data_IF_473816579726
#
_entry.id   IF_473816579726
#
_cell.length_a   1.000
_cell.length_b   1.000
_cell.length_c   1.000
_cell.angle_alpha   90.00
_cell.angle_beta   90.00
_cell.angle_gamma   90.00
#
_symmetry.space_group_name_H-M   'P 1'
#
loop_
_entity.id
_entity.type
_entity.pdbx_description
1 polymer ?
#
# COMPACT_ATOMS: atom_id res chain seq x y z
N UNK A 1 32.11 -29.09 -51.58
CA UNK A 1 31.50 -28.64 -49.79
C UNK A 1 32.54 -29.45 -49.21
N UNK A 2 33.18 -28.38 -48.41
CA UNK A 2 34.24 -29.21 -47.55
C UNK A 2 33.68 -29.53 -46.53
N UNK A 3 34.11 -30.77 -45.52
CA UNK A 3 33.45 -30.75 -44.40
C UNK A 3 33.38 -29.83 -43.31
N UNK A 4 34.87 -29.44 -43.24
CA UNK A 4 34.60 -28.08 -42.54
C UNK A 4 33.88 -27.32 -41.95
N UNK A 5 33.42 -26.58 -43.79
CA UNK A 5 32.55 -25.30 -43.65
C UNK A 5 30.99 -26.02 -43.52
N UNK A 6 31.06 -27.03 -43.52
CA UNK A 6 29.21 -27.35 -42.99
C UNK A 6 29.45 -27.70 -41.22
N UNK A 7 30.49 -28.09 -40.64
CA UNK A 7 30.70 -27.64 -39.14
C UNK A 7 30.60 -26.55 -38.37
N UNK A 8 31.24 -25.43 -39.44
CA UNK A 8 31.30 -24.16 -38.80
C UNK A 8 29.59 -23.80 -38.88
N UNK A 9 29.01 -23.99 -39.88
CA UNK A 9 27.38 -23.81 -39.99
C UNK A 9 26.78 -24.32 -38.68
N UNK A 10 26.99 -25.12 -38.47
CA UNK A 10 26.32 -25.77 -37.50
C UNK A 10 26.63 -25.16 -36.03
N UNK A 11 27.79 -25.05 -35.74
CA UNK A 11 28.46 -24.16 -34.27
C UNK A 11 27.37 -22.52 -34.83
N UNK A 12 27.33 -21.94 -35.59
CA UNK A 12 26.55 -20.58 -35.76
C UNK A 12 25.37 -20.20 -35.03
N UNK A 13 24.49 -21.46 -35.87
CA UNK A 13 23.25 -21.70 -34.61
C UNK A 13 23.23 -21.52 -33.05
N UNK A 14 24.50 -22.16 -32.69
CA UNK A 14 24.42 -21.73 -31.40
C UNK A 14 24.63 -20.54 -30.51
N UNK A 15 24.34 -19.29 -30.83
CA UNK A 15 23.72 -18.14 -30.23
C UNK A 15 23.19 -18.43 -29.27
N UNK A 16 23.82 -17.65 -27.78
CA UNK A 16 23.21 -17.87 -26.49
C UNK A 16 22.11 -17.07 -26.61
N UNK A 17 21.19 -18.29 -26.63
CA UNK A 17 19.11 -17.47 -26.46
C UNK A 17 19.32 -16.88 -24.56
N UNK A 18 20.53 -17.54 -23.53
CA UNK A 18 20.51 -17.06 -22.67
C UNK A 18 20.95 -15.43 -22.37
N UNK A 19 21.87 -14.59 -22.60
CA UNK A 19 22.33 -13.24 -22.79
C UNK A 19 21.58 -12.41 -22.61
N UNK A 20 20.43 -12.23 -23.61
CA UNK A 20 19.21 -11.37 -23.63
C UNK A 20 18.24 -11.19 -22.51
N UNK A 21 18.00 -12.51 -22.13
CA UNK A 21 16.89 -13.12 -21.08
C UNK A 21 17.59 -12.37 -19.80
N UNK A 22 19.04 -12.83 -19.23
CA UNK A 22 19.62 -12.71 -18.31
C UNK A 22 20.17 -10.83 -18.19
N UNK A 23 20.29 -10.42 -19.22
CA UNK A 23 20.26 -9.01 -19.21
C UNK A 23 19.36 -8.21 -18.71
N UNK A 24 17.93 -8.71 -19.66
CA UNK A 24 16.40 -8.43 -19.50
C UNK A 24 15.82 -8.29 -17.96
N UNK A 25 15.91 -9.99 -17.24
CA UNK A 25 15.87 -9.97 -15.90
C UNK A 25 16.72 -9.29 -14.76
N UNK A 26 18.05 -9.11 -15.40
CA UNK A 26 18.74 -7.96 -14.42
C UNK A 26 18.36 -6.87 -14.77
N UNK A 27 17.77 -6.12 -15.10
CA UNK A 27 17.32 -4.90 -15.74
C UNK A 27 16.04 -4.71 -14.96
N UNK A 28 14.94 -5.66 -14.93
CA UNK A 28 14.20 -5.79 -13.99
C UNK A 28 13.91 -5.74 -12.84
N UNK A 29 15.07 -6.27 -12.16
CA UNK A 29 15.31 -6.21 -10.78
C UNK A 29 15.91 -5.13 -10.62
N UNK A 30 16.56 -4.95 -11.57
CA UNK A 30 17.14 -2.99 -11.14
C UNK A 30 15.59 -2.39 -10.72
N UNK A 31 14.93 -2.16 -11.67
CA UNK A 31 14.21 -1.22 -11.52
C UNK A 31 13.12 -1.01 -10.49
N UNK A 32 12.72 -2.50 -10.07
CA UNK A 32 12.18 -3.06 -8.59
C UNK A 32 13.21 -2.58 -7.73
N UNK A 33 14.33 -2.78 -7.26
CA UNK A 33 15.11 -2.07 -6.36
C UNK A 33 14.87 -0.62 -6.68
N UNK A 34 15.14 -0.02 -7.16
CA UNK A 34 15.00 1.47 -7.57
C UNK A 34 13.58 1.69 -6.68
N UNK A 35 12.61 1.15 -7.21
CA UNK A 35 11.17 1.26 -7.16
C UNK A 35 11.10 0.99 -5.40
N UNK A 36 11.95 0.40 -5.14
CA UNK A 36 11.76 0.21 -3.57
C UNK A 36 12.51 1.12 -2.57
N UNK A 37 13.48 1.38 -3.15
CA UNK A 37 14.13 3.21 -2.74
C UNK A 37 13.36 4.31 -2.28
N UNK A 38 12.42 4.49 -3.92
CA UNK A 38 11.58 5.43 -4.14
C UNK A 38 10.08 5.29 -3.00
N UNK A 39 9.63 4.36 -2.38
CA UNK A 39 8.89 4.12 -2.28
C UNK A 39 8.98 4.40 -0.50
N UNK A 40 10.73 3.64 0.04
CA UNK A 40 11.10 4.18 0.91
C UNK A 40 11.12 5.93 1.75
N UNK A 41 11.16 6.60 0.31
CA UNK A 41 11.68 8.11 0.50
C UNK A 41 10.00 8.58 0.92
N UNK A 42 9.04 8.38 0.27
CA UNK A 42 7.45 8.53 0.13
C UNK A 42 7.14 8.34 1.44
N UNK A 43 7.46 6.90 1.85
CA UNK A 43 7.13 6.91 3.39
C UNK A 43 7.72 7.91 4.72
N UNK A 44 8.79 8.20 4.56
CA UNK A 44 9.06 8.86 5.17
C UNK A 44 8.13 10.30 5.16
N UNK A 45 7.97 10.79 3.98
CA UNK A 45 6.82 12.11 4.11
C UNK A 45 6.14 12.15 4.42
N UNK A 46 5.07 10.64 4.11
CA UNK A 46 3.80 9.99 4.41
C UNK A 46 3.45 10.41 6.18
N UNK A 47 4.58 9.63 6.63
CA UNK A 47 4.63 9.34 8.08
C UNK A 47 5.07 10.92 8.76
N UNK A 48 5.61 11.73 8.42
CA UNK A 48 5.44 13.24 8.66
C UNK A 48 4.95 13.97 8.52
N UNK A 49 3.92 13.81 7.70
CA UNK A 49 2.31 14.43 7.76
C UNK A 49 1.55 14.10 8.39
N UNK A 50 1.48 12.53 8.47
CA UNK A 50 0.65 12.14 9.93
C UNK A 50 1.37 12.78 11.45
N UNK A 51 2.90 12.92 11.71
CA UNK A 51 2.99 13.18 12.80
C UNK A 51 2.57 14.99 12.87
N UNK A 52 2.74 15.48 11.64
CA UNK A 52 1.98 16.90 12.01
C UNK A 52 0.83 17.02 12.42
N UNK A 53 -0.46 16.08 11.87
CA UNK A 53 -1.44 15.51 11.95
C UNK A 53 -1.93 15.47 13.36
N UNK A 54 -0.73 14.28 14.25
CA UNK A 54 -1.03 14.35 15.37
C UNK A 54 -0.85 15.59 16.24
N UNK A 55 0.17 16.18 15.81
CA UNK A 55 0.52 17.34 16.78
C UNK A 55 -0.91 18.83 16.60
N UNK A 56 -2.04 18.56 15.48
CA UNK A 56 -2.77 19.24 15.69
C UNK A 56 -3.87 19.32 16.82
N UNK A 57 -3.39 19.94 17.21
CA UNK A 57 -4.49 20.31 19.01
C UNK A 57 -5.69 20.71 18.34
N UNK A 58 -6.53 20.61 16.87
CA UNK A 58 -7.78 20.54 16.71
C UNK A 58 -8.60 19.09 16.57
N UNK A 59 -9.24 18.39 16.88
CA UNK A 59 -9.76 17.04 16.89
C UNK A 59 -10.77 17.27 15.83
N UNK A 60 -11.86 18.13 15.83
CA UNK A 60 -12.94 18.29 14.27
C UNK A 60 -11.60 18.31 13.33
N UNK A 61 -10.44 19.39 13.08
CA UNK A 61 -9.91 19.33 12.12
C UNK A 61 -9.40 18.13 11.58
N UNK A 62 -8.49 17.58 12.35
CA UNK A 62 -8.05 16.26 12.16
C UNK A 62 -9.34 15.06 11.44
N UNK A 63 -10.68 15.09 12.32
CA UNK A 63 -11.41 14.39 11.52
C UNK A 63 -11.83 14.93 10.34
N UNK A 64 -11.62 15.99 9.97
CA UNK A 64 -11.89 16.09 8.42
C UNK A 64 -10.97 15.87 7.69
N UNK A 65 -9.46 16.36 8.28
CA UNK A 65 -8.57 15.47 7.12
C UNK A 65 -8.17 14.42 7.38
N UNK A 66 -8.70 13.79 8.04
CA UNK A 66 -8.92 11.93 7.96
C UNK A 66 -9.71 11.72 6.95
N UNK A 67 -11.48 11.73 7.14
CA UNK A 67 -12.48 11.69 6.27
C UNK A 67 -11.95 12.47 4.53
N UNK A 68 -11.31 13.10 3.88
CA UNK A 68 -10.85 13.29 3.24
C UNK A 68 -9.78 12.74 2.06
N UNK A 69 -8.85 12.87 3.45
CA UNK A 69 -7.82 11.59 3.14
C UNK A 69 -8.50 9.84 2.77
N UNK A 70 -8.95 9.47 3.62
CA UNK A 70 -9.72 8.38 3.51
C UNK A 70 -9.95 8.28 2.14
N UNK A 71 -11.63 9.04 1.84
CA UNK A 71 -12.19 8.97 0.56
C UNK A 71 -10.76 9.18 -0.50
N UNK A 72 -10.10 9.83 -0.17
CA UNK A 72 -9.18 10.16 -1.72
C UNK A 72 -8.69 8.69 -1.71
N UNK A 73 -7.94 7.97 -0.71
CA UNK A 73 -6.65 6.97 -0.86
C UNK A 73 -7.66 5.50 -1.50
N UNK A 74 -9.37 5.43 -0.55
CA UNK A 74 -9.91 4.40 -1.56
C UNK A 74 -10.14 4.64 -2.74
N UNK A 75 -10.72 5.96 -3.24
CA UNK A 75 -10.79 5.83 -4.51
C UNK A 75 -9.78 5.36 -5.45
N UNK A 76 -8.09 6.22 -5.34
CA UNK A 76 -7.36 6.22 -5.62
C UNK A 76 -7.11 4.62 -6.34
N UNK A 77 -6.92 3.95 -4.70
CA UNK A 77 -6.99 2.17 -4.73
C UNK A 77 -7.85 1.64 -5.49
N UNK A 78 -9.20 2.08 -5.61
CA UNK A 78 -9.88 1.72 -6.72
C UNK A 78 -9.95 1.57 -8.47
N UNK A 79 -9.51 2.94 -8.66
CA UNK A 79 -9.17 3.06 -9.68
C UNK A 79 -7.71 2.22 -10.13
N UNK A 80 -6.93 2.63 -9.47
CA UNK A 80 -5.21 1.23 -9.27
C UNK A 80 -6.09 -0.19 -9.58
N UNK A 81 -6.46 -0.16 -9.07
CA UNK A 81 -6.63 -1.89 -9.18
C UNK A 81 -7.92 -1.83 -10.09
N UNK A 82 -8.48 -1.19 -11.14
CA UNK A 82 -8.85 -1.54 -12.51
C UNK A 82 -8.44 -1.51 -13.37
N UNK A 83 -7.63 -0.63 -13.16
CA UNK A 83 -6.15 -0.88 -14.29
C UNK A 83 -5.46 -2.15 -14.55
N UNK A 84 -4.78 -2.42 -12.97
CA UNK A 84 -4.24 -3.64 -12.95
C UNK A 84 -4.84 -4.91 -13.43
N UNK A 85 -6.02 -5.29 -13.13
CA UNK A 85 -7.11 -6.12 -13.18
C UNK A 85 -7.26 -6.54 -14.53
N UNK A 86 -7.30 -4.93 -15.29
CA UNK A 86 -7.65 -5.30 -16.96
C UNK A 86 -6.61 -5.47 -17.60
N UNK A 87 -4.88 -5.20 -17.04
CA UNK A 87 -3.75 -5.38 -17.39
C UNK A 87 -3.28 -6.60 -17.11
N UNK A 88 -3.91 -7.77 -16.24
CA UNK A 88 -3.72 -8.65 -16.16
C UNK A 88 -2.02 -9.00 -15.33
N UNK A 89 -1.81 -8.08 -14.41
CA UNK A 89 -0.57 -7.97 -13.78
C UNK A 89 -0.96 -8.47 -12.55
N UNK A 90 0.27 -9.78 -12.41
CA UNK A 90 0.60 -10.47 -11.10
C UNK A 90 1.45 -9.91 -10.17
N UNK A 91 0.68 -9.98 -8.86
CA UNK A 91 1.72 -9.02 -7.84
C UNK A 91 2.93 -9.74 -7.71
N UNK A 92 3.35 -10.92 -7.99
CA UNK A 92 4.52 -11.55 -7.64
C UNK A 92 5.22 -11.48 -8.90
N UNK A 93 4.34 -10.95 -9.92
CA UNK A 93 5.20 -11.13 -11.51
C UNK A 93 6.13 -10.34 -11.83
N UNK A 94 6.96 -9.74 -12.57
CA UNK A 94 7.83 -9.10 -13.02
C UNK A 94 7.10 -7.35 -12.85
N UNK A 95 7.92 -6.27 -12.17
CA UNK A 95 8.00 -4.94 -12.13
C UNK A 95 6.79 -4.44 -13.75
N UNK A 96 6.22 -3.77 -13.80
CA UNK A 96 5.43 -3.25 -14.75
C UNK A 96 6.41 -2.17 -15.63
N UNK A 97 6.72 -2.21 -16.64
CA UNK A 97 7.23 -1.59 -17.46
C UNK A 97 6.47 -0.26 -17.87
N UNK A 98 5.33 -0.45 -18.25
CA UNK A 98 4.50 0.75 -18.82
C UNK A 98 4.08 1.66 -17.68
N UNK A 99 4.16 2.54 -18.09
CA UNK A 99 3.94 3.98 -17.12
C UNK A 99 2.95 3.76 -16.32
N UNK A 100 1.67 3.80 -16.99
CA UNK A 100 -0.06 3.52 -16.72
C UNK A 100 0.09 2.42 -15.71
N UNK A 101 0.55 1.61 -16.07
CA UNK A 101 0.54 0.23 -15.05
C UNK A 101 1.39 0.19 -13.86
N UNK A 102 2.73 1.12 -13.80
CA UNK A 102 3.73 1.34 -12.75
C UNK A 102 2.76 2.11 -11.84
N UNK A 103 2.13 3.10 -11.97
CA UNK A 103 1.57 4.52 -11.55
C UNK A 103 0.74 3.33 -10.73
N UNK A 104 -0.35 2.53 -11.59
CA UNK A 104 -1.49 1.77 -10.83
C UNK A 104 -0.88 0.89 -10.05
N UNK A 105 0.11 0.45 -10.18
CA UNK A 105 0.90 -0.74 -9.08
C UNK A 105 1.57 0.30 -7.50
N UNK A 106 2.04 1.10 -8.14
CA UNK A 106 2.81 2.05 -7.28
C UNK A 106 1.73 2.70 -6.26
N UNK A 107 0.48 2.98 -6.94
CA UNK A 107 -0.64 3.50 -5.98
C UNK A 107 -1.38 2.84 -4.86
N UNK A 108 -1.33 1.15 -5.84
CA UNK A 108 -1.70 -0.07 -4.82
C UNK A 108 -1.09 0.18 -3.90
N UNK A 109 0.16 -0.03 -3.77
CA UNK A 109 1.56 -0.48 -2.94
C UNK A 109 1.58 0.86 -1.74
N UNK A 110 1.26 2.16 -2.08
CA UNK A 110 1.59 3.15 -1.17
C UNK A 110 0.62 3.93 -0.73
N UNK A 111 -0.68 3.26 -0.82
CA UNK A 111 -1.94 3.76 -0.91
C UNK A 111 -2.45 2.68 0.73
N UNK A 112 -2.22 1.59 0.18
CA UNK A 112 -2.10 0.14 1.02
C UNK A 112 -1.05 0.33 2.25
N UNK A 113 0.06 0.82 1.87
CA UNK A 113 1.01 1.45 3.48
C UNK A 113 0.49 2.34 4.09
N UNK A 114 -0.16 3.47 3.24
CA UNK A 114 -0.56 4.78 4.06
C UNK A 114 -1.50 4.29 4.91
N UNK A 115 -2.60 3.51 4.28
CA UNK A 115 -3.78 3.51 4.92
C UNK A 115 -3.27 2.69 6.33
N UNK A 116 -2.24 1.69 6.40
CA UNK A 116 -1.83 1.27 7.39
C UNK A 116 -1.30 1.89 8.33
N UNK A 117 -0.49 3.31 8.34
CA UNK A 117 -0.40 3.94 9.30
C UNK A 117 -1.63 4.92 10.28
N UNK A 118 -2.17 5.04 9.27
CA UNK A 118 -3.84 5.53 9.54
C UNK A 118 -4.49 4.99 10.22
N UNK A 119 -4.93 3.67 9.78
CA UNK A 119 -5.70 2.43 10.80
C UNK A 119 -4.74 2.59 12.36
N UNK A 120 -3.13 2.44 12.50
CA UNK A 120 -2.46 2.31 13.15
C UNK A 120 -2.18 3.55 14.57
N UNK A 121 -2.88 4.84 14.15
CA UNK A 121 -2.18 6.21 14.59
C UNK A 121 -3.92 6.79 15.09
N UNK A 122 -5.26 6.33 14.18
CA UNK A 122 -6.02 6.69 14.56
C UNK A 122 -7.34 5.92 14.66
N UNK A 123 -7.18 4.39 15.48
CA UNK A 123 -8.10 3.88 14.82
C UNK A 123 -9.69 3.94 15.17
N UNK A 124 -9.91 4.69 15.98
CA UNK A 124 -11.28 5.19 16.57
C UNK A 124 -11.76 5.78 15.28
N UNK A 125 -10.96 6.69 14.80
CA UNK A 125 -11.57 7.33 13.56
C UNK A 125 -11.73 6.64 12.26
N UNK A 126 -10.79 5.81 11.69
CA UNK A 126 -10.99 4.95 11.02
C UNK A 126 -11.99 3.82 10.95
N UNK A 127 -12.47 3.30 11.98
CA UNK A 127 -13.11 2.26 12.28
C UNK A 127 -14.71 3.10 12.12
N UNK A 128 -14.85 3.58 12.49
CA UNK A 128 -16.23 5.08 12.56
C UNK A 128 -16.29 4.67 10.69
N UNK A 129 -15.65 4.90 9.92
CA UNK A 129 -15.75 4.96 8.39
C UNK A 129 -15.60 3.40 7.84
N UNK A 130 -14.80 3.07 8.09
CA UNK A 130 -14.15 1.14 7.73
C UNK A 130 -15.28 0.27 7.99
N UNK A 131 -16.19 0.28 9.21
CA UNK A 131 -16.47 -0.95 9.29
C UNK A 131 -17.92 -0.62 9.02
N UNK A 132 -18.77 0.41 8.07
CA UNK A 132 -19.95 0.71 7.61
C UNK A 132 -19.58 0.35 5.82
N UNK A 133 -18.64 0.14 5.36
CA UNK A 133 -18.38 0.09 3.66
C UNK A 133 -17.75 -0.86 3.97
N UNK A 134 -18.18 -1.91 3.24
CA UNK A 134 -18.35 -3.41 2.57
C UNK A 134 -17.30 -3.35 1.24
N UNK A 135 -17.03 -1.70 0.37
CA UNK A 135 -15.92 -2.19 -0.53
C UNK A 135 -14.97 -1.47 0.23
N UNK A 136 -14.88 -0.58 0.98
CA UNK A 136 -13.67 -0.35 1.55
C UNK A 136 -12.90 -1.76 2.58
N UNK A 137 -13.36 -2.61 3.07
CA UNK A 137 -12.85 -3.65 3.61
C UNK A 137 -12.33 -4.71 2.28
N UNK A 138 -13.23 -4.85 1.13
CA UNK A 138 -13.02 -5.89 0.07
C UNK A 138 -11.68 -5.29 -0.33
N UNK A 139 -11.57 -4.21 -0.87
CA UNK A 139 -10.53 -3.25 -1.21
C UNK A 139 -9.26 -3.66 -0.68
N UNK A 140 -9.30 -3.29 0.95
CA UNK A 140 -7.93 -3.03 1.36
C UNK A 140 -7.63 -4.70 2.01
N UNK A 141 -8.78 -6.01 1.76
CA UNK A 141 -8.23 -7.12 1.85
C UNK A 141 -7.47 -7.67 0.64
N UNK A 142 -7.65 -7.11 -0.72
CA UNK A 142 -7.21 -7.08 -1.87
C UNK A 142 -5.96 -6.53 -1.65
N UNK A 143 -5.59 -5.48 -1.50
CA UNK A 143 -4.48 -4.39 -1.41
C UNK A 143 -3.80 -5.25 -0.47
N UNK A 144 -3.82 -5.61 0.21
CA UNK A 144 -3.20 -6.49 1.39
C UNK A 144 -2.81 -7.64 0.67
N UNK A 145 -3.32 -8.65 0.27
CA UNK A 145 -2.97 -9.45 -0.54
C UNK A 145 -2.12 -9.55 -2.15
N UNK A 146 -2.44 -8.17 -2.60
CA UNK A 146 -1.52 -8.01 -3.48
C UNK A 146 -0.07 -7.08 -3.16
N UNK A 147 0.37 -6.49 -2.15
CA UNK A 147 1.27 -6.08 -1.21
C UNK A 147 2.05 -7.48 -0.72
N UNK A 148 1.62 -8.12 -0.17
CA UNK A 148 2.34 -9.28 0.25
C UNK A 148 2.70 -9.96 -0.23
N UNK A 149 1.69 -10.13 -1.65
CA UNK A 149 2.28 -11.42 -3.01
C UNK A 149 3.81 -10.43 -3.55
N UNK A 150 3.72 -9.30 -3.46
CA UNK A 150 4.43 -8.69 -4.49
C UNK A 150 5.37 -8.53 -3.68
N UNK A 151 5.82 -8.86 -2.50
CA UNK A 151 7.48 -8.52 -1.17
C UNK A 151 8.35 -7.63 -1.51
N UNK A 152 6.76 -6.68 -1.61
CA UNK A 152 7.49 -4.83 -1.67
C UNK A 152 7.48 -4.68 -0.41
N UNK A 153 7.07 -4.91 0.55
CA UNK A 153 7.45 -4.61 1.97
C UNK A 153 8.69 -5.84 2.68
N UNK A 154 8.28 -6.75 1.73
CA UNK A 154 9.76 -7.83 2.43
C UNK A 154 11.42 -7.06 2.74
N UNK A 155 11.72 -7.45 3.91
CA UNK A 155 13.29 -7.05 4.35
C UNK A 155 13.03 -5.85 4.21
N UNK A 156 12.17 -4.92 4.80
CA UNK A 156 12.39 -3.83 4.80
C UNK A 156 11.97 -3.09 6.68
N UNK A 157 11.84 -1.66 6.82
CA UNK A 157 11.31 -1.37 8.24
C UNK A 157 9.86 -1.55 8.11
N UNK A 158 9.06 -1.30 6.99
CA UNK A 158 7.66 -2.38 7.10
C UNK A 158 7.00 -3.06 7.58
N UNK A 159 8.36 -4.02 7.33
CA UNK A 159 7.27 -5.65 7.03
C UNK A 159 6.35 -5.78 7.79
N UNK A 160 6.43 -5.39 9.28
CA UNK A 160 5.16 -5.72 10.21
C UNK A 160 4.06 -4.96 9.92
N UNK A 161 4.10 -4.08 9.12
CA UNK A 161 3.11 -2.93 8.64
C UNK A 161 1.51 -3.74 8.48
N UNK A 162 1.18 -4.38 6.99
CA UNK A 162 0.40 -5.17 6.86
C UNK A 162 -0.45 -5.99 7.94
N UNK A 163 0.41 -6.66 8.61
CA UNK A 163 0.04 -7.65 9.94
C UNK A 163 -0.49 -7.11 10.81
N UNK A 164 0.04 -5.92 11.03
CA UNK A 164 -0.03 -5.13 12.60
C UNK A 164 -1.82 -4.21 11.97
N UNK A 165 -1.99 -3.93 10.59
CA UNK A 165 -3.12 -3.38 9.98
C UNK A 165 -4.35 -4.41 10.03
N UNK A 166 -3.69 -5.44 9.29
CA UNK A 166 -4.96 -6.52 9.70
C UNK A 166 -5.38 -7.07 10.39
N UNK A 167 -4.72 -7.19 11.59
CA UNK A 167 -4.92 -7.48 13.26
C UNK A 167 -6.04 -6.42 13.92
N UNK A 168 -5.46 -4.69 13.75
CA UNK A 168 -6.23 -3.88 14.37
C UNK A 168 -7.76 -3.90 13.07
N UNK A 169 -7.87 -4.10 12.02
CA UNK A 169 -9.42 -4.26 11.14
C UNK A 169 -9.82 -4.69 11.63
N UNK A 170 -9.26 -5.83 12.11
CA UNK A 170 -10.26 -7.29 12.78
C UNK A 170 -10.42 -8.45 10.83
N UNK A 171 -8.93 -8.12 10.17
CA UNK A 171 -9.37 -8.79 9.14
C UNK A 171 -8.64 -10.63 9.05
N UNK A 172 -7.69 -10.29 10.27
CA UNK A 172 -7.13 -11.58 10.64
C UNK A 172 -7.12 -11.18 11.95
N UNK A 173 -7.21 -12.53 12.84
CA UNK A 173 -7.10 -13.06 14.41
C UNK A 173 -6.15 -12.14 14.73
N UNK A 174 -6.22 -11.45 16.16
CA UNK A 174 -5.64 -10.97 16.65
C UNK A 174 -4.56 -11.72 17.75
N UNK A 175 -3.00 -12.08 17.47
CA UNK A 175 -2.04 -12.94 18.36
C UNK A 175 -2.60 -12.27 19.67
N UNK A 176 -2.59 -13.07 20.61
CA UNK A 176 -1.79 -12.98 22.08
C UNK A 176 -1.01 -11.83 22.59
N UNK A 177 -0.34 -11.41 21.66
CA UNK A 177 1.21 -10.69 22.14
C UNK A 177 0.88 -9.62 20.71
N UNK A 178 -0.49 -9.26 20.71
CA UNK A 178 -0.95 -8.12 19.35
C UNK A 178 -0.28 -6.82 20.60
N UNK A 179 -0.20 -5.75 19.99
CA UNK A 179 0.48 -4.11 20.47
C UNK A 179 0.17 -3.51 19.44
N UNK A 180 -0.61 -2.88 19.59
CA UNK A 180 -0.55 -1.54 18.10
C UNK A 180 0.29 -0.60 18.74
N UNK A 181 1.68 -0.44 17.99
CA UNK A 181 3.28 0.05 18.54
C UNK A 181 2.52 1.97 18.85
N UNK A 182 1.72 2.35 18.22
CA UNK A 182 1.45 3.67 18.27
C UNK A 182 0.17 3.69 19.46
N UNK A 183 -0.19 2.71 19.57
CA UNK A 183 -1.42 3.09 20.97
C UNK A 183 -0.45 3.24 22.39
N UNK A 184 -0.62 4.62 22.52
CA UNK A 184 0.08 5.04 24.32
C UNK A 184 -0.99 5.60 24.83
N UNK A 185 -1.38 5.47 26.11
CA UNK A 185 -2.00 5.74 27.09
C UNK A 185 -2.84 7.12 26.67
N UNK A 186 -1.76 7.92 26.42
CA UNK A 186 -2.23 9.42 26.10
C UNK A 186 -3.19 9.53 24.85
N UNK A 187 -3.09 8.13 23.62
CA UNK A 187 -4.37 8.57 22.59
C UNK A 187 -5.84 7.96 23.33
N UNK A 188 -5.87 7.92 24.58
CA UNK A 188 -7.31 8.00 25.10
C UNK A 188 -7.42 9.48 25.22
N UNK A 189 -6.68 10.50 25.15
CA UNK A 189 -6.74 12.01 24.70
C UNK A 189 -6.70 12.37 23.45
N UNK A 190 -7.24 11.68 22.78
CA UNK A 190 -8.48 12.72 21.92
C UNK A 190 -9.25 13.17 22.47
N UNK A 191 -9.20 14.21 22.60
CA UNK A 191 -9.88 15.51 24.27
C UNK A 191 -11.17 14.97 24.10
N UNK A 192 -11.72 13.70 24.97
CA UNK A 192 -12.28 13.60 25.42
C UNK A 192 -13.26 12.39 24.07
N UNK A 193 -13.82 11.27 24.24
CA UNK A 193 -15.10 10.58 23.24
C UNK A 193 -16.20 11.71 22.90
N UNK A 194 -16.55 12.97 23.74
CA UNK A 194 -17.19 13.62 23.65
C UNK A 194 -16.66 14.82 22.75
N UNK A 195 -15.26 15.31 22.56
CA UNK A 195 -15.40 16.18 21.42
C UNK A 195 -15.59 15.90 20.13
N UNK A 196 -15.08 14.16 20.05
CA UNK A 196 -14.84 13.47 19.21
C UNK A 196 -16.45 13.05 18.24
N UNK A 197 -17.22 12.35 19.41
CA UNK A 197 -18.22 12.19 19.14
C UNK A 197 -19.51 13.66 18.59
N UNK A 198 -18.96 14.72 19.08
CA UNK A 198 -19.41 15.95 19.15
C UNK A 198 -19.28 16.21 17.19
N UNK A 199 -18.04 16.11 17.14
CA UNK A 199 -17.65 16.20 15.80
C UNK A 199 -18.24 15.35 14.72
N UNK A 200 -18.53 13.89 15.48
CA UNK A 200 -19.10 12.97 14.59
C UNK A 200 -20.78 13.23 14.30
N UNK A 201 -21.21 13.58 15.39
CA UNK A 201 -22.86 14.29 15.49
C UNK A 201 -22.77 15.38 14.20
N UNK A 202 -21.94 16.47 14.62
CA UNK A 202 -21.70 17.52 13.70
C UNK A 202 -22.18 17.78 12.32
N UNK A 203 -21.04 16.42 11.68
CA UNK A 203 -20.65 16.26 10.22
C UNK A 203 -22.07 14.81 10.07
N UNK A 204 -22.36 14.36 10.85
CA UNK A 204 -23.83 13.79 9.87
C UNK A 204 -25.17 14.69 10.11
N UNK A 205 -25.19 15.63 11.06
CA UNK A 205 -26.39 16.55 10.82
C UNK A 205 -25.99 17.53 9.36
N UNK A 206 -24.84 17.85 9.09
CA UNK A 206 -24.11 18.59 7.63
C UNK A 206 -24.57 17.76 6.67
N UNK A 207 -24.49 16.43 6.84
CA UNK A 207 -24.42 15.85 5.48
C UNK A 207 -26.06 15.25 5.51
N UNK A 208 -26.92 15.39 5.87
CA UNK A 208 -28.16 15.18 5.94
C UNK A 208 -29.18 16.23 5.28
N UNK A 209 -28.73 17.45 5.99
CA UNK A 209 -29.18 18.76 4.96
C UNK A 209 -29.06 19.17 3.62
#
# INVERSE_FOLDING_TARGET
MDPVQVLSLLLALLLPLGTAVDANKHKRDTAFEIYKKLFEVKRKDQINALNNLIELNDVNQQYKIIDIMLKGLFKVLEDSRVILIAAGVQPDGPFPEDEKIKDAYSHTVENSAFFGDVVLRFPKIVHHYFDRNSNWNSLIRWGIGFCNLSGIFNDGPHTQLLGLMSQELGISEKSPDYKNPFKTENMEFLPNTDAFQKALREEEKKKKK
#
